data_IF_519741250603
#
_entry.id   IF_519741250603
#
_cell.length_a   1.000
_cell.length_b   1.000
_cell.length_c   1.000
_cell.angle_alpha   90.00
_cell.angle_beta   90.00
_cell.angle_gamma   90.00
#
_symmetry.space_group_name_H-M   'P 1'
#
loop_
_entity.id
_entity.type
_entity.pdbx_description
1 polymer ?
#
# COMPACT_ATOMS: atom_id res chain seq x y z
N UNK A 1 -6.77 18.14 -9.05
CA UNK A 1 -5.41 17.47 -7.96
C UNK A 1 -5.52 16.10 -8.44
N UNK A 2 -4.17 16.20 -8.94
CA UNK A 2 -3.96 14.94 -10.01
C UNK A 2 -3.12 13.62 -9.70
N UNK A 3 -2.62 13.58 -8.20
CA UNK A 3 -1.90 13.03 -7.41
C UNK A 3 -2.84 11.84 -6.87
N UNK A 4 -3.93 12.46 -6.46
CA UNK A 4 -4.89 11.87 -5.43
C UNK A 4 -5.74 11.18 -6.39
N UNK A 5 -6.40 11.34 -7.71
CA UNK A 5 -6.52 10.51 -8.63
C UNK A 5 -5.89 9.29 -9.70
N UNK A 6 -4.48 9.79 -9.13
CA UNK A 6 -3.47 9.11 -9.54
C UNK A 6 -3.54 7.76 -8.83
N UNK A 7 -3.71 7.81 -7.35
CA UNK A 7 -3.46 6.45 -6.63
C UNK A 7 -5.53 6.04 -6.20
N UNK A 8 -6.17 6.58 -6.72
CA UNK A 8 -7.83 5.98 -7.28
C UNK A 8 -7.72 5.50 -7.89
N UNK A 9 -6.74 5.82 -9.12
CA UNK A 9 -6.66 4.62 -10.60
C UNK A 9 -6.01 3.49 -10.21
N UNK A 10 -4.24 3.70 -9.53
CA UNK A 10 -3.82 2.81 -9.24
C UNK A 10 -4.19 1.76 -8.00
N UNK A 11 -5.12 1.66 -7.13
CA UNK A 11 -5.95 1.08 -6.36
C UNK A 11 -7.12 0.39 -7.02
N UNK A 12 -7.73 0.99 -8.25
CA UNK A 12 -8.70 0.30 -8.87
C UNK A 12 -7.96 -0.48 -9.90
N UNK A 13 -7.24 -0.30 -10.86
CA UNK A 13 -6.46 -1.59 -11.02
C UNK A 13 -5.66 -2.32 -10.43
N UNK A 14 -5.63 -2.16 -9.33
CA UNK A 14 -5.55 -3.56 -8.21
C UNK A 14 -6.35 -4.03 -7.83
N UNK A 15 -7.39 -3.67 -7.36
CA UNK A 15 -8.43 -4.44 -7.43
C UNK A 15 -9.47 -4.86 -8.37
N UNK A 16 -9.33 -4.71 -9.87
CA UNK A 16 -9.33 -5.73 -10.49
C UNK A 16 -8.60 -6.24 -11.26
N UNK A 17 -7.73 -6.31 -10.88
CA UNK A 17 -6.49 -7.20 -10.76
C UNK A 17 -6.87 -8.50 -9.97
N UNK A 18 -6.98 -8.26 -8.81
CA UNK A 18 -7.68 -8.92 -7.78
C UNK A 18 -9.10 -9.88 -8.07
N UNK A 19 -9.99 -9.14 -8.55
CA UNK A 19 -11.03 -9.40 -9.17
C UNK A 19 -10.74 -10.56 -10.19
N UNK A 20 -9.90 -10.49 -10.72
CA UNK A 20 -9.92 -11.57 -12.12
C UNK A 20 -8.78 -12.39 -11.65
N UNK A 21 -8.03 -12.11 -10.29
CA UNK A 21 -6.92 -12.97 -10.27
C UNK A 21 -7.21 -13.33 -9.04
N UNK A 22 -8.09 -14.24 -8.60
CA UNK A 22 -8.70 -14.94 -7.21
C UNK A 22 -7.65 -16.14 -7.32
N UNK A 23 -6.96 -16.36 -6.14
CA UNK A 23 -6.23 -17.14 -6.09
C UNK A 23 -4.93 -17.27 -6.39
N UNK A 24 -4.50 -15.97 -7.23
CA UNK A 24 -3.10 -15.62 -7.49
C UNK A 24 -2.22 -15.71 -6.48
N UNK A 25 -0.75 -16.92 -7.05
CA UNK A 25 0.25 -16.60 -6.48
C UNK A 25 0.97 -15.77 -5.86
N UNK A 26 1.99 -15.83 -4.57
CA UNK A 26 2.61 -14.62 -4.27
C UNK A 26 3.47 -14.04 -5.06
N UNK A 27 3.70 -14.87 -6.14
CA UNK A 27 4.96 -14.85 -7.26
C UNK A 27 4.47 -13.70 -8.37
N UNK A 28 3.15 -14.26 -8.92
CA UNK A 28 2.24 -13.41 -9.52
C UNK A 28 1.96 -11.77 -8.94
N UNK A 29 1.44 -11.64 -7.51
CA UNK A 29 1.44 -10.79 -7.11
C UNK A 29 2.59 -9.39 -6.88
N UNK A 30 3.94 -10.60 -7.14
CA UNK A 30 4.94 -9.51 -6.94
C UNK A 30 5.15 -9.01 -8.03
N UNK A 31 5.19 -9.70 -9.35
CA UNK A 31 5.29 -9.37 -10.54
C UNK A 31 4.10 -8.29 -10.89
N UNK A 32 2.75 -7.93 -10.86
CA UNK A 32 2.25 -7.14 -10.47
C UNK A 32 2.51 -5.69 -9.62
N UNK A 33 3.10 -6.29 -8.46
CA UNK A 33 3.60 -5.33 -8.06
C UNK A 33 4.86 -4.36 -8.51
N UNK A 34 5.42 -4.95 -9.44
CA UNK A 34 7.25 -4.76 -9.65
C UNK A 34 6.28 -3.55 -10.76
N UNK A 35 5.16 -4.10 -11.43
CA UNK A 35 4.88 -2.94 -12.70
C UNK A 35 4.57 -2.09 -12.15
N UNK A 36 3.39 -2.25 -11.26
CA UNK A 36 3.16 -1.10 -10.70
C UNK A 36 4.40 0.25 -9.88
N UNK A 37 4.96 -0.73 -9.45
CA UNK A 37 5.93 0.11 -8.79
C UNK A 37 6.86 1.03 -10.02
N UNK A 38 7.34 0.07 -10.93
CA UNK A 38 7.54 0.83 -12.46
C UNK A 38 7.12 2.42 -13.07
N UNK A 39 5.61 2.36 -12.61
CA UNK A 39 4.94 3.12 -13.37
C UNK A 39 4.93 4.44 -12.07
N UNK A 40 4.67 4.16 -11.01
CA UNK A 40 4.81 4.85 -10.01
C UNK A 40 6.19 5.64 -10.41
N UNK A 41 7.69 5.24 -10.13
CA UNK A 41 8.88 5.21 -10.38
C UNK A 41 8.78 6.74 -11.97
N UNK A 42 8.47 6.02 -12.60
CA UNK A 42 8.14 6.74 -13.94
C UNK A 42 7.84 8.24 -13.60
N UNK A 43 6.51 8.13 -13.51
CA UNK A 43 5.43 8.95 -12.91
C UNK A 43 6.29 10.06 -12.19
N UNK A 44 7.24 9.92 -10.92
CA UNK A 44 8.00 11.13 -9.95
C UNK A 44 8.89 11.62 -10.92
N UNK A 45 9.68 10.88 -11.53
CA UNK A 45 10.85 10.73 -12.49
C UNK A 45 10.20 11.91 -13.24
N UNK A 46 9.08 11.75 -14.21
CA UNK A 46 8.24 12.49 -15.59
C UNK A 46 7.79 14.49 -14.41
N UNK A 47 8.22 14.32 -12.49
CA UNK A 47 7.43 15.46 -12.24
C UNK A 47 5.59 14.90 -12.50
N UNK A 48 4.93 14.27 -13.00
CA UNK A 48 3.74 14.15 -12.36
C UNK A 48 3.04 13.68 -11.36
N UNK A 49 3.69 13.40 -10.46
CA UNK A 49 3.32 13.04 -9.01
C UNK A 49 4.60 13.20 -7.74
N UNK A 50 4.38 13.70 -6.71
CA UNK A 50 5.25 13.87 -5.62
C UNK A 50 6.30 12.23 -5.34
N UNK A 51 7.18 12.23 -4.79
CA UNK A 51 7.72 10.90 -4.04
C UNK A 51 6.95 10.38 -3.04
N UNK A 52 6.20 11.24 -2.17
CA UNK A 52 5.80 10.69 -1.00
C UNK A 52 4.28 10.05 -1.75
N UNK A 53 3.41 10.75 -2.65
CA UNK A 53 1.74 10.50 -3.18
C UNK A 53 2.61 9.13 -3.82
N UNK A 54 4.02 9.03 -4.41
CA UNK A 54 4.29 7.82 -5.16
C UNK A 54 4.25 6.95 -3.72
N UNK A 55 5.13 6.74 -2.86
CA UNK A 55 5.30 6.37 -2.14
C UNK A 55 4.12 5.31 -1.42
N UNK A 56 3.10 6.40 -0.78
CA UNK A 56 1.48 6.04 -0.54
C UNK A 56 0.75 4.94 -1.35
N UNK A 57 1.17 5.59 -2.42
CA UNK A 57 0.50 4.66 -3.73
C UNK A 57 1.00 3.31 -3.42
N UNK A 58 2.01 2.98 -3.94
CA UNK A 58 2.66 2.01 -3.84
C UNK A 58 2.42 0.56 -2.72
N UNK A 59 2.47 1.96 -0.99
CA UNK A 59 2.19 1.25 -0.21
C UNK A 59 1.03 0.86 -0.13
N UNK A 60 -0.29 1.42 -0.05
CA UNK A 60 -1.73 1.28 -0.23
C UNK A 60 -1.88 -0.03 -1.47
N UNK A 61 -0.87 -0.10 -2.48
CA UNK A 61 -1.26 -1.14 -3.63
C UNK A 61 -0.61 -2.64 -3.17
N UNK A 62 0.14 -2.83 -2.35
CA UNK A 62 1.40 -3.61 -1.14
C UNK A 62 0.16 -4.08 -0.09
N UNK A 63 -0.06 -3.50 0.16
CA UNK A 63 -1.57 -3.57 1.60
C UNK A 63 -2.56 -4.72 0.69
N UNK A 64 -3.17 -3.99 -0.34
CA UNK A 64 -3.95 -4.68 -0.96
C UNK A 64 -3.81 -6.20 -1.24
N UNK A 65 -2.29 -6.60 -2.43
CA UNK A 65 -1.76 -7.88 -2.78
C UNK A 65 -1.73 -8.63 -1.50
N UNK A 66 -1.43 -8.00 -0.16
CA UNK A 66 -0.88 -8.80 0.96
C UNK A 66 0.70 -9.19 0.37
N UNK A 67 1.25 -8.09 0.06
CA UNK A 67 2.79 -8.27 0.06
C UNK A 67 3.36 -7.51 1.15
N UNK A 68 4.30 -8.41 1.81
CA UNK A 68 4.89 -7.96 3.34
C UNK A 68 5.23 -6.56 3.21
N UNK A 69 4.91 -6.02 4.25
CA UNK A 69 5.22 -4.05 4.37
C UNK A 69 6.07 -4.16 5.35
N UNK A 70 7.50 -3.40 5.34
CA UNK A 70 8.46 -3.54 6.11
C UNK A 70 7.61 -2.40 7.16
N UNK A 71 7.01 -1.67 7.20
CA UNK A 71 5.89 -0.64 8.11
C UNK A 71 4.21 -0.84 7.29
N UNK A 72 3.48 -0.81 9.07
CA UNK A 72 2.39 -1.15 8.35
C UNK A 72 1.98 0.22 7.63
N UNK A 73 0.40 0.07 6.96
CA UNK A 73 -0.13 1.10 6.56
C UNK A 73 -0.80 1.69 7.26
N UNK A 74 -0.90 2.58 7.83
CA UNK A 74 -1.72 3.67 8.53
C UNK A 74 -3.48 3.63 7.96
N UNK A 75 -4.29 3.06 8.76
CA UNK A 75 -5.66 2.57 9.19
C UNK A 75 -6.45 3.90 8.82
N UNK A 76 -6.06 4.99 7.83
CA UNK A 76 -6.58 5.93 7.76
C UNK A 76 -7.65 6.12 6.76
N UNK A 77 -7.34 5.20 5.96
CA UNK A 77 -7.71 4.94 4.79
C UNK A 77 -9.10 3.80 3.98
N UNK A 78 -10.00 4.36 3.39
CA UNK A 78 -10.96 3.22 3.28
C UNK A 78 -11.02 3.31 1.77
N UNK A 79 -11.58 2.17 1.26
CA UNK A 79 -11.34 1.62 -0.35
C UNK A 79 -13.65 1.55 -0.16
N UNK A 80 -14.04 2.74 -1.15
CA UNK A 80 -15.05 2.71 -1.42
C UNK A 80 -15.41 2.07 -3.29
N UNK A 81 -16.18 0.93 -3.17
CA UNK A 81 -16.42 0.64 -4.07
C UNK A 81 -18.11 0.71 -4.42
N UNK A 82 -18.81 -0.13 -5.46
CA UNK A 82 -19.91 -0.19 -5.95
C UNK A 82 -20.63 1.15 -5.80
N UNK A 83 -20.11 2.35 -6.45
CA UNK A 83 -20.67 3.65 -7.03
C UNK A 83 -21.14 3.60 -8.05
N UNK A 84 -22.08 4.58 -8.36
CA UNK A 84 -22.42 5.20 -9.47
C UNK A 84 -21.22 5.95 -10.57
N UNK A 85 -21.47 5.79 -11.77
CA UNK A 85 -20.39 6.23 -12.60
C UNK A 85 -20.69 8.16 -12.23
N UNK A 86 -21.82 8.57 -12.13
CA UNK A 86 -21.25 9.78 -12.15
C UNK A 86 -20.76 10.53 -10.53
N UNK A 87 -20.89 9.68 -9.94
CA UNK A 87 -20.06 10.02 -8.42
C UNK A 87 -19.02 10.93 -8.55
N UNK A 88 -18.60 11.73 -7.91
CA UNK A 88 -17.60 13.15 -7.86
C UNK A 88 -16.88 13.08 -6.40
N UNK A 89 -15.64 13.47 -6.58
CA UNK A 89 -15.18 13.74 -5.37
C UNK A 89 -15.93 14.52 -4.21
N UNK A 90 -16.84 15.46 -4.69
CA UNK A 90 -17.74 16.31 -3.47
C UNK A 90 -18.96 15.31 -3.06
N UNK A 91 -19.00 14.38 -3.88
CA UNK A 91 -20.14 13.53 -3.41
C UNK A 91 -19.61 12.86 -2.55
N UNK A 92 -18.21 12.20 -2.07
CA UNK A 92 -17.22 11.47 -1.51
C UNK A 92 -17.46 11.85 -0.09
N UNK A 93 -17.02 13.32 -0.15
CA UNK A 93 -16.70 14.38 1.06
C UNK A 93 -17.93 14.39 1.75
N UNK A 94 -18.90 14.86 1.05
CA UNK A 94 -20.09 14.96 1.63
C UNK A 94 -21.12 13.89 2.43
N UNK A 95 -20.44 12.75 1.46
CA UNK A 95 -21.23 11.35 2.16
C UNK A 95 -20.50 10.86 3.34
N UNK A 96 -18.95 11.02 3.47
CA UNK A 96 -18.05 10.41 4.15
C UNK A 96 -17.67 11.92 5.49
N UNK A 97 -18.12 13.05 5.22
CA UNK A 97 -17.56 13.87 6.33
C UNK A 97 -17.99 13.76 7.40
N UNK A 98 -19.10 13.13 7.90
CA UNK A 98 -19.93 12.85 8.35
C UNK A 98 -19.08 12.01 10.15
N UNK A 99 -18.64 10.86 9.47
CA UNK A 99 -17.47 10.16 9.57
C UNK A 99 -16.09 10.68 10.90
N UNK A 100 -15.93 12.14 10.34
CA UNK A 100 -14.90 12.88 10.97
C UNK A 100 -14.21 13.74 9.58
N UNK A 101 -12.90 14.37 9.92
CA UNK A 101 -11.88 15.22 8.94
C UNK A 101 -11.38 14.12 7.97
N UNK A 102 -11.67 14.49 6.83
CA UNK A 102 -11.51 14.35 5.55
C UNK A 102 -10.17 14.84 5.10
N UNK A 103 -8.77 14.31 4.75
CA UNK A 103 -7.86 14.80 4.60
C UNK A 103 -7.82 14.78 3.02
N UNK A 104 -8.23 13.63 2.27
CA UNK A 104 -8.80 14.09 1.00
C UNK A 104 -9.64 12.68 0.38
N UNK A 105 -10.16 12.82 -0.71
CA UNK A 105 -11.05 11.62 -1.21
C UNK A 105 -10.62 11.91 -2.67
N UNK A 106 -10.80 11.20 -3.76
CA UNK A 106 -10.74 11.18 -5.06
C UNK A 106 -11.52 9.72 -5.76
N UNK A 107 -12.18 9.93 -6.98
CA UNK A 107 -12.85 9.27 -7.16
C UNK A 107 -12.06 8.26 -8.52
N UNK A 108 -11.76 7.06 -8.69
CA UNK A 108 -10.92 6.52 -10.15
C UNK A 108 -11.53 7.37 -11.40
N UNK A 109 -10.86 7.82 -12.18
CA UNK A 109 -10.75 8.50 -13.48
C UNK A 109 -12.29 7.08 -14.28
N UNK A 110 -12.95 7.85 -15.24
CA UNK A 110 -13.56 7.32 -15.79
C UNK A 110 -14.65 6.25 -15.11
N UNK A 111 -15.11 6.69 -13.77
CA UNK A 111 -16.36 6.37 -13.01
C UNK A 111 -16.88 5.02 -12.66
N UNK A 112 -15.33 4.37 -12.76
CA UNK A 112 -15.55 2.91 -12.50
C UNK A 112 -16.12 2.69 -11.19
N UNK A 113 -17.07 3.49 -10.35
CA UNK A 113 -17.57 2.75 -9.34
C UNK A 113 -16.52 2.52 -8.10
N UNK A 114 -15.64 3.11 -8.59
CA UNK A 114 -14.34 3.06 -7.21
C UNK A 114 -13.66 4.46 -6.97
N UNK A 115 -13.31 4.58 -5.35
CA UNK A 115 -12.77 5.49 -5.17
C UNK A 115 -12.29 5.48 -3.50
N UNK A 116 -11.02 6.41 -2.71
CA UNK A 116 -10.67 6.24 -1.84
C UNK A 116 -11.04 7.26 -0.75
N UNK A 117 -11.48 6.92 0.08
CA UNK A 117 -11.48 8.44 1.48
C UNK A 117 -9.75 8.31 2.51
N UNK A 118 -9.51 9.17 2.75
CA UNK A 118 -8.30 9.46 3.52
C UNK A 118 -8.42 10.01 4.56
N UNK A 119 -9.06 10.15 6.00
CA UNK A 119 -9.12 10.64 7.23
C UNK A 119 -7.57 10.88 7.85
N UNK A 120 -8.37 12.01 8.71
CA UNK A 120 -6.88 12.49 9.63
C UNK A 120 -6.46 11.61 10.46
N UNK A 121 -7.31 10.97 10.97
CA UNK A 121 -7.88 10.30 12.17
C UNK A 121 -8.43 8.66 11.80
N UNK A 122 -7.61 7.54 12.69
CA UNK A 122 -8.01 6.58 12.22
C UNK A 122 -9.34 5.99 12.96
N UNK A 123 -9.99 7.18 14.23
CA UNK A 123 -11.36 6.97 14.57
C UNK A 123 -12.10 7.47 13.40
N UNK A 124 -12.19 7.99 12.91
CA UNK A 124 -13.02 8.19 11.62
C UNK A 124 -13.02 7.03 10.32
N UNK A 125 -12.29 6.43 10.13
CA UNK A 125 -12.44 4.85 10.30
C UNK A 125 -13.23 4.06 10.42
N UNK A 126 -12.69 3.87 12.53
CA UNK A 126 -13.74 3.29 12.67
C UNK A 126 -15.20 3.20 12.92
N UNK A 127 -15.75 4.67 12.97
CA UNK A 127 -16.99 5.38 13.27
C UNK A 127 -17.20 5.01 11.78
N UNK A 128 -16.72 5.01 10.78
CA UNK A 128 -17.19 4.64 9.67
C UNK A 128 -17.64 3.13 9.00
N UNK A 129 -16.64 2.37 9.30
CA UNK A 129 -16.54 0.49 9.44
C UNK A 129 -18.04 0.27 10.51
N UNK A 130 -18.07 1.35 11.78
CA UNK A 130 -19.32 0.86 12.42
C UNK A 130 -20.34 0.87 12.52
N UNK A 131 -20.63 2.26 11.51
CA UNK A 131 -21.65 2.36 10.78
C UNK A 131 -21.91 0.99 9.64
N UNK A 132 -21.44 0.85 8.43
CA UNK A 132 -21.53 0.17 7.43
C UNK A 132 -21.54 -1.19 8.57
N UNK A 133 -21.57 -1.56 9.72
CA UNK A 133 -21.98 -3.28 10.23
C UNK A 133 -23.54 -2.97 10.49
N UNK A 134 -23.89 -2.02 10.78
CA UNK A 134 -25.38 -1.49 11.35
C UNK A 134 -26.35 -1.35 10.18
N UNK A 135 -25.94 -0.38 9.32
CA UNK A 135 -26.69 0.02 8.46
C UNK A 135 -25.54 0.16 6.86
N UNK A 136 -26.72 0.84 5.62
CA UNK A 136 -25.95 0.80 4.45
C UNK A 136 -25.32 2.12 4.73
N UNK A 137 -24.12 2.39 4.14
CA UNK A 137 -23.83 4.07 3.84
C UNK A 137 -23.98 4.17 1.94
N UNK A 138 -25.03 4.78 2.10
CA UNK A 138 -25.22 6.00 0.80
C UNK A 138 -24.37 6.87 0.20
N UNK A 139 -24.12 6.72 -0.94
CA UNK A 139 -23.51 7.49 -2.05
C UNK A 139 -24.45 8.01 -3.13
N UNK A 140 -24.69 9.81 -3.30
CA UNK A 140 -25.64 9.86 -4.55
C UNK A 140 -26.67 9.38 -4.71
N UNK A 141 -27.58 8.31 -3.94
CA UNK A 141 -28.85 7.36 -3.81
C UNK A 141 -28.50 5.67 -4.22
N UNK A 142 -27.02 5.51 -4.00
CA UNK A 142 -27.09 3.84 -4.00
C UNK A 142 -25.84 3.45 -2.36
N UNK A 143 -26.37 2.47 -2.18
CA UNK A 143 -25.73 1.67 -1.22
C UNK A 143 -23.99 1.13 -1.80
N UNK A 144 -22.60 1.95 -0.99
CA UNK A 144 -21.63 1.47 -1.02
C UNK A 144 -20.82 0.32 -0.44
N UNK A 145 -19.49 -0.50 -1.17
CA UNK A 145 -19.13 -1.38 -0.20
C UNK A 145 -17.96 -0.60 0.25
N UNK A 146 -17.67 -0.43 1.50
CA UNK A 146 -16.44 -0.14 2.50
C UNK A 146 -15.65 -0.52 2.80
N UNK A 147 -13.92 -1.16 2.77
CA UNK A 147 -13.16 -1.87 3.44
C UNK A 147 -12.11 -0.92 3.79
N UNK A 148 -11.35 -1.22 4.67
CA UNK A 148 -10.71 -0.54 5.60
C UNK A 148 -8.92 -0.76 4.64
N UNK A 149 -8.06 0.06 3.57
CA UNK A 149 -6.90 -0.01 3.15
C UNK A 149 -6.27 -0.85 4.37
N UNK A 150 -5.94 -1.79 4.33
CA UNK A 150 -5.19 -2.95 5.33
C UNK A 150 -4.24 -3.95 4.83
N UNK A 151 -3.19 -4.36 5.59
CA UNK A 151 -2.12 -5.54 4.65
C UNK A 151 -3.31 -6.37 5.59
N UNK A 152 -4.06 -7.69 5.18
CA UNK A 152 -4.30 -8.34 4.98
C UNK A 152 -3.61 -9.66 4.98
N UNK A 153 -2.66 -9.19 5.88
CA UNK A 153 -1.52 -11.01 6.34
C UNK A 153 -1.93 -11.39 7.60
N UNK A 154 -2.73 -12.75 7.19
CA UNK A 154 -3.05 -13.42 8.39
C UNK A 154 -1.87 -13.31 9.44
N UNK A 155 -1.71 -12.65 10.87
CA UNK A 155 -0.36 -13.03 11.71
C UNK A 155 -0.52 -14.22 11.97
N UNK A 156 0.58 -15.37 11.20
CA UNK A 156 0.78 -16.84 11.66
C UNK A 156 1.10 -16.38 12.88
N UNK A 157 0.83 -16.66 14.30
CA UNK A 157 1.04 -16.45 15.68
C UNK A 157 2.42 -17.07 15.36
N UNK A 158 3.46 -16.15 15.56
CA UNK A 158 4.69 -16.04 16.57
C UNK A 158 4.49 -16.79 17.36
N UNK A 159 4.58 -18.29 17.38
CA UNK A 159 4.39 -19.44 18.30
C UNK A 159 6.13 -18.73 19.45
N UNK A 160 5.66 -18.02 20.31
CA UNK A 160 6.13 -17.22 21.46
C UNK A 160 6.00 -18.25 22.58
N UNK A 161 6.44 -19.75 22.35
CA UNK A 161 6.82 -21.09 23.52
C UNK A 161 8.09 -21.52 22.94
N UNK A 162 8.53 -20.85 24.22
CA UNK A 162 9.26 -21.77 25.02
C UNK A 162 10.72 -22.14 24.84
N UNK A 163 11.66 -21.48 25.67
CA UNK A 163 12.90 -22.05 25.74
C UNK A 163 12.70 -23.34 26.77
N UNK A 164 13.11 -24.66 26.94
CA UNK A 164 13.94 -25.02 27.88
C UNK A 164 15.17 -24.93 27.41
N UNK A 165 16.01 -24.60 28.66
CA UNK A 165 17.55 -24.59 28.85
C UNK A 165 18.47 -26.21 27.94
N UNK A 166 18.81 -26.15 26.95
CA UNK A 166 20.27 -27.05 27.27
C UNK A 166 21.72 -26.55 27.26
N UNK A 167 22.13 -26.80 28.26
CA UNK A 167 24.01 -25.92 28.38
C UNK A 167 24.56 -27.17 27.66
N UNK A 168 24.99 -26.41 26.68
CA UNK A 168 26.25 -26.93 25.78
C UNK A 168 27.39 -25.58 25.13
N UNK A 169 28.51 -25.63 25.94
CA UNK A 169 29.71 -24.81 25.57
C UNK A 169 30.11 -25.63 24.40
N UNK A 170 30.20 -25.01 22.90
CA UNK A 170 31.15 -25.60 22.18
C UNK A 170 31.58 -24.32 21.05
N UNK A 171 32.85 -24.60 20.57
CA UNK A 171 33.54 -23.77 20.45
C UNK A 171 33.33 -22.44 19.41
N UNK A 172 33.55 -21.61 20.33
CA UNK A 172 33.61 -19.93 19.24
C UNK A 172 34.85 -20.26 17.96
N UNK A 173 34.69 -20.66 16.89
CA UNK A 173 35.42 -20.71 16.05
C UNK A 173 35.62 -18.61 15.48
N UNK A 174 37.27 -18.50 15.80
CA UNK A 174 37.48 -17.12 15.11
C UNK A 174 36.75 -17.13 13.90
N UNK A 175 36.54 -15.83 13.51
CA UNK A 175 36.43 -15.29 12.25
C UNK A 175 37.56 -15.11 11.32
N UNK A 176 37.60 -15.40 10.48
CA UNK A 176 38.74 -15.69 9.25
C UNK A 176 39.32 -14.18 8.94
N UNK A 177 40.24 -13.81 9.46
CA UNK A 177 41.03 -12.06 8.61
C UNK A 177 40.70 -11.81 7.59
N UNK A 178 39.97 -10.73 7.13
CA UNK A 178 40.09 -9.68 5.96
C UNK A 178 40.35 -9.37 4.90
N UNK A 179 40.96 -9.86 3.73
CA UNK A 179 41.70 -10.09 2.97
C UNK A 179 42.66 -8.47 2.85
N UNK A 180 44.13 -8.28 2.71
CA UNK A 180 44.31 -6.96 2.84
C UNK A 180 43.50 -6.23 1.70
N UNK A 181 43.71 -5.13 1.64
CA UNK A 181 43.12 -3.71 0.34
C UNK A 181 44.21 -4.20 -0.62
N UNK A 182 43.53 -4.68 -1.80
CA UNK A 182 44.40 -4.50 -3.10
C UNK A 182 44.62 -3.14 -3.33
N UNK A 183 46.39 -3.14 -2.84
CA UNK A 183 47.02 -1.83 -3.75
C UNK A 183 46.88 -1.61 -5.70
N UNK A 184 46.37 -0.90 -5.88
CA UNK A 184 45.99 0.09 -6.64
C UNK A 184 47.35 0.12 -7.46
N UNK A 185 47.80 -0.41 -8.50
CA UNK A 185 49.15 -0.36 -9.21
C UNK A 185 48.66 1.10 -9.94
N UNK A 186 49.33 2.19 -8.98
CA UNK A 186 49.47 3.71 -9.68
C UNK A 186 50.19 3.56 -11.21
N UNK A 187 49.18 3.23 -12.61
CA UNK A 187 50.57 3.05 -13.46
C UNK A 187 50.77 4.68 -13.84
N UNK A 188 52.00 5.20 -13.41
CA UNK A 188 53.25 5.88 -14.12
C UNK A 188 52.99 5.88 -15.59
N UNK A 189 52.01 6.51 -15.96
CA UNK A 189 52.39 7.24 -17.60
C UNK A 189 53.55 8.31 -17.27
N UNK A 190 54.92 7.99 -17.53
CA UNK A 190 55.82 8.99 -18.16
C UNK A 190 56.83 8.12 -18.41
N UNK A 191 56.73 7.68 -19.80
CA UNK A 191 57.95 7.84 -20.70
C UNK A 191 57.94 7.81 -21.92
N UNK A 192 58.60 8.95 -22.78
CA UNK A 192 58.79 8.92 -24.26
C UNK A 192 58.19 8.10 -25.49
#
# INVERSE_FOLDING_TARGET
>A
DGSTEIEASALCEMNDWLKRSEGASLNQRREFMQETLNKMVASVRYGVILPEDASRTIHGCAAMLGVPLAQDISETALIVTGMRKMVKRADMIYSFQEFGEIDYAAVAPNARGFGIVRFKSSRSVQRAMERFRTEEIVVEDVAVMIQVLKSDLPVEPRDLSSHPGDSRRDGMRPLPPLPPPMLMMVIDEDSH
#
